data_IF_983315828060
#
_entry.id   IF_983315828060
#
_cell.length_a   1.000
_cell.length_b   1.000
_cell.length_c   1.000
_cell.angle_alpha   90.00
_cell.angle_beta   90.00
_cell.angle_gamma   90.00
#
_symmetry.space_group_name_H-M   'P 1'
#
loop_
_entity.id
_entity.type
_entity.pdbx_description
1 polymer ?
#
# COMPACT_ATOMS: atom_id res chain seq x y z
N UNK A 1 -7.25 -20.96 15.00
CA UNK A 1 -8.36 -20.86 15.27
C UNK A 1 -8.97 -22.12 14.70
N UNK A 2 -9.43 -21.66 13.60
CA UNK A 2 -10.04 -23.04 13.12
C UNK A 2 -9.55 -24.20 12.58
N UNK A 3 -8.51 -24.16 12.42
CA UNK A 3 -7.44 -25.49 12.66
C UNK A 3 -7.41 -26.35 13.89
N UNK A 4 -7.06 -25.40 15.01
CA UNK A 4 -7.60 -26.13 16.45
C UNK A 4 -8.90 -26.69 16.64
N UNK A 5 -9.64 -25.86 16.50
CA UNK A 5 -11.13 -26.27 16.35
C UNK A 5 -11.37 -27.58 15.68
N UNK A 6 -10.99 -27.84 14.40
CA UNK A 6 -11.05 -29.10 13.38
C UNK A 6 -10.08 -30.32 14.51
N UNK A 7 -9.32 -30.09 14.73
CA UNK A 7 -8.11 -31.07 15.32
C UNK A 7 -8.78 -31.54 16.27
N UNK A 8 -9.70 -30.56 17.34
CA UNK A 8 -10.16 -30.62 18.57
C UNK A 8 -11.41 -32.21 18.57
N UNK A 9 -12.40 -31.36 17.58
CA UNK A 9 -13.05 -32.59 16.96
C UNK A 9 -12.67 -33.99 16.49
N UNK A 10 -11.55 -34.04 15.97
CA UNK A 10 -10.97 -35.21 15.36
C UNK A 10 -10.05 -36.05 16.67
N UNK A 11 -9.59 -35.01 16.87
CA UNK A 11 -8.61 -35.89 18.76
C UNK A 11 -8.85 -36.27 19.82
N UNK A 12 -10.57 -35.29 20.07
CA UNK A 12 -10.75 -35.08 21.72
C UNK A 12 -10.07 -34.02 22.27
N UNK A 13 -9.60 -33.73 21.71
CA UNK A 13 -8.08 -33.11 22.46
C UNK A 13 -8.18 -30.92 21.86
N UNK A 14 -8.90 -30.07 23.27
CA UNK A 14 -8.49 -28.94 22.51
C UNK A 14 -7.10 -28.26 23.06
N UNK A 15 -6.30 -27.57 22.19
CA UNK A 15 -5.21 -26.96 22.52
C UNK A 15 -5.51 -25.77 22.95
N UNK A 16 -4.42 -25.20 24.47
CA UNK A 16 -5.50 -23.97 25.28
C UNK A 16 -4.81 -22.80 24.31
N UNK A 17 -3.67 -22.65 23.20
CA UNK A 17 -3.27 -22.10 22.44
C UNK A 17 -2.74 -22.63 21.43
N UNK A 18 -2.47 -21.78 20.08
CA UNK A 18 -1.79 -21.69 18.61
C UNK A 18 -0.48 -21.19 18.57
N UNK A 19 0.63 -21.24 17.69
CA UNK A 19 1.54 -21.07 17.90
C UNK A 19 2.16 -20.40 16.35
N UNK A 20 2.69 -19.43 15.96
CA UNK A 20 2.92 -18.95 14.62
C UNK A 20 4.42 -19.18 14.74
N UNK A 21 5.29 -19.18 13.47
CA UNK A 21 6.37 -19.32 13.48
C UNK A 21 7.05 -17.46 13.10
N UNK A 22 7.55 -16.50 13.71
CA UNK A 22 7.87 -15.75 13.10
C UNK A 22 9.21 -15.44 12.08
N UNK A 23 9.75 -14.91 11.01
CA UNK A 23 10.35 -14.98 10.15
C UNK A 23 12.00 -14.01 10.59
N UNK A 24 11.82 -13.41 11.78
CA UNK A 24 12.67 -12.40 12.32
C UNK A 24 12.14 -12.18 14.07
N UNK A 25 13.06 -12.14 14.63
CA UNK A 25 13.07 -11.65 16.11
C UNK A 25 13.84 -11.40 16.76
N UNK A 26 13.68 -10.01 17.35
CA UNK A 26 14.54 -9.11 18.41
C UNK A 26 14.09 -9.73 19.67
N UNK A 27 14.95 -10.02 20.33
CA UNK A 27 15.17 -9.45 22.42
C UNK A 27 15.86 -8.52 22.97
N UNK A 28 15.36 -7.88 23.44
CA UNK A 28 16.11 -6.38 24.40
C UNK A 28 17.08 -6.98 24.39
N UNK A 29 18.29 -8.34 24.98
CA UNK A 29 19.56 -8.25 25.34
C UNK A 29 19.87 -9.26 24.74
N UNK A 30 19.41 -9.96 23.54
CA UNK A 30 20.30 -11.08 22.52
C UNK A 30 19.72 -11.17 22.04
N UNK A 31 20.02 -11.72 20.88
CA UNK A 31 19.43 -12.68 19.49
C UNK A 31 19.42 -14.19 19.82
N UNK A 32 18.75 -14.62 19.54
CA UNK A 32 18.67 -16.46 19.78
C UNK A 32 18.49 -17.13 18.54
N UNK A 33 19.05 -18.25 18.20
CA UNK A 33 19.33 -19.00 16.78
C UNK A 33 18.51 -20.41 16.97
N UNK A 34 17.74 -20.56 18.08
CA UNK A 34 17.02 -21.67 18.66
C UNK A 34 15.62 -21.35 17.28
N UNK A 35 15.47 -22.38 16.62
CA UNK A 35 13.95 -22.28 15.99
C UNK A 35 12.62 -22.20 16.83
N UNK A 36 12.43 -22.61 17.89
CA UNK A 36 11.87 -22.18 19.03
C UNK A 36 11.76 -20.84 19.60
N UNK A 37 12.63 -20.21 19.68
CA UNK A 37 12.82 -18.65 20.07
C UNK A 37 12.01 -18.00 18.75
N UNK A 38 11.62 -18.15 17.76
CA UNK A 38 10.57 -17.56 16.65
C UNK A 38 9.52 -18.03 17.08
N UNK A 39 8.91 -18.95 17.99
CA UNK A 39 7.37 -19.45 18.21
C UNK A 39 6.79 -17.67 19.38
N UNK A 40 5.64 -17.64 18.46
CA UNK A 40 5.02 -16.57 19.27
C UNK A 40 3.61 -17.54 19.41
N UNK A 41 3.17 -17.38 21.23
CA UNK A 41 1.47 -18.04 21.74
C UNK A 41 0.82 -17.21 20.94
N UNK A 42 -0.10 -17.92 20.25
CA UNK A 42 -1.15 -17.34 20.20
C UNK A 42 -2.43 -17.78 20.53
N UNK A 43 -3.54 -17.09 21.95
CA UNK A 43 -4.47 -17.43 22.42
C UNK A 43 -5.23 -17.84 21.26
N UNK A 44 -6.26 -18.66 21.70
CA UNK A 44 -7.02 -19.28 20.98
C UNK A 44 -8.06 -18.39 20.32
N UNK A 45 -8.73 -17.45 21.40
CA UNK A 45 -9.46 -16.47 21.21
C UNK A 45 -8.88 -15.15 21.70
N UNK A 46 -9.13 -14.47 20.54
CA UNK A 46 -8.69 -12.76 20.38
C UNK A 46 -9.88 -11.75 20.61
N UNK A 47 -10.11 -10.82 21.35
CA UNK A 47 -11.20 -9.81 21.07
C UNK A 47 -10.27 -8.74 20.23
N UNK A 48 -10.56 -8.11 19.57
CA UNK A 48 -10.71 -7.09 18.56
C UNK A 48 -10.96 -5.91 19.43
N UNK A 49 -10.54 -5.10 19.23
CA UNK A 49 -11.54 -3.35 19.46
C UNK A 49 -12.71 -2.62 19.22
N UNK A 50 -12.80 -3.22 17.83
CA UNK A 50 -13.77 -2.87 16.69
C UNK A 50 -14.37 -4.07 15.78
N UNK A 51 -13.67 -5.41 16.57
CA UNK A 51 -14.91 -6.42 15.53
C UNK A 51 -15.22 -7.58 16.28
N UNK A 52 -15.07 -7.28 18.18
CA UNK A 52 -15.56 -8.79 18.79
C UNK A 52 -14.29 -9.85 19.30
N UNK A 53 -14.93 -10.89 19.24
CA UNK A 53 -13.98 -11.97 20.01
C UNK A 53 -13.62 -12.65 18.14
N UNK A 54 -12.71 -13.51 18.04
CA UNK A 54 -12.33 -14.50 16.63
C UNK A 54 -13.39 -14.92 17.00
N UNK A 55 -13.59 -15.86 17.72
CA UNK A 55 -14.85 -17.11 18.09
C UNK A 55 -16.01 -16.68 17.51
N UNK A 56 -16.54 -15.80 17.37
CA UNK A 56 -17.61 -14.94 17.49
C UNK A 56 -17.84 -14.82 15.54
N UNK A 57 -16.81 -13.97 15.17
CA UNK A 57 -16.42 -13.69 14.31
C UNK A 57 -16.11 -15.08 12.77
N UNK A 58 -15.90 -16.12 13.46
CA UNK A 58 -15.56 -17.56 12.65
C UNK A 58 -16.96 -17.87 12.52
N UNK A 59 -17.79 -17.98 14.07
CA UNK A 59 -19.33 -18.46 14.02
C UNK A 59 -20.00 -17.77 13.13
N UNK A 60 -19.77 -16.47 12.97
CA UNK A 60 -20.78 -15.33 11.93
C UNK A 60 -20.70 -16.03 11.08
N UNK A 61 -19.54 -15.77 10.12
CA UNK A 61 -18.87 -16.58 9.11
C UNK A 61 -19.09 -17.39 8.54
N UNK A 62 -19.72 -18.90 9.15
CA UNK A 62 -19.97 -20.18 9.44
C UNK A 62 -21.37 -19.98 8.78
N UNK A 63 -22.28 -19.07 9.87
CA UNK A 63 -23.57 -18.92 9.55
C UNK A 63 -23.88 -18.41 8.11
N UNK A 64 -23.36 -17.11 7.93
CA UNK A 64 -23.17 -16.63 6.51
C UNK A 64 -23.04 -17.53 5.50
N UNK A 65 -22.01 -18.59 5.47
CA UNK A 65 -22.06 -19.87 4.66
C UNK A 65 -23.10 -20.41 4.11
N UNK A 66 -23.58 -20.92 5.46
CA UNK A 66 -24.88 -21.49 5.71
C UNK A 66 -25.89 -21.08 5.35
N UNK A 67 -26.30 -19.71 5.31
CA UNK A 67 -26.81 -18.91 4.81
C UNK A 67 -26.83 -19.14 3.32
N UNK A 68 -26.01 -18.29 2.47
CA UNK A 68 -25.54 -18.78 1.20
C UNK A 68 -25.91 -19.66 0.52
N UNK A 69 -25.82 -20.28 1.35
CA UNK A 69 -25.88 -22.33 0.62
C UNK A 69 -27.36 -22.91 0.73
N UNK A 70 -28.24 -21.99 1.49
CA UNK A 70 -29.20 -22.40 1.34
C UNK A 70 -30.52 -21.36 0.94
N UNK A 71 -30.04 -20.41 1.08
CA UNK A 71 -30.72 -19.01 0.37
C UNK A 71 -30.55 -18.33 -0.44
N UNK A 72 -29.43 -18.60 -0.65
CA UNK A 72 -28.07 -17.31 -1.71
C UNK A 72 -28.73 -16.93 -2.91
N UNK A 73 -29.65 -18.11 -3.48
CA UNK A 73 -29.94 -17.94 -4.56
C UNK A 73 -31.14 -17.12 -5.08
N UNK A 74 -31.66 -16.75 -3.67
CA UNK A 74 -32.76 -15.62 -3.58
C UNK A 74 -32.61 -14.55 -3.45
N UNK A 75 -31.11 -13.94 -3.15
CA UNK A 75 -30.40 -13.15 -2.64
C UNK A 75 -30.76 -12.05 -3.85
N UNK A 76 -30.73 -10.79 -4.16
CA UNK A 76 -30.79 -9.53 -4.24
C UNK A 76 -29.30 -8.68 -4.78
N UNK A 77 -29.20 -7.76 -5.39
CA UNK A 77 -27.73 -6.47 -4.80
C UNK A 77 -28.41 -5.52 -4.92
N UNK A 78 -29.70 -4.97 -4.90
CA UNK A 78 -30.38 -4.11 -5.01
C UNK A 78 -29.78 -3.34 -3.70
N UNK A 79 -29.84 -2.01 -3.46
CA UNK A 79 -29.94 -1.51 -2.11
C UNK A 79 -30.81 -1.76 -1.17
N UNK A 80 -32.11 -2.36 -1.32
CA UNK A 80 -32.99 -3.12 -0.42
C UNK A 80 -32.99 -4.63 -0.59
N UNK A 81 -30.83 -4.96 -0.49
CA UNK A 81 -31.11 -6.61 -0.58
C UNK A 81 -30.92 -6.66 1.06
N UNK A 82 -31.66 -7.77 1.00
CA UNK A 82 -32.10 -8.23 2.20
C UNK A 82 -30.69 -8.77 3.10
N UNK A 83 -29.52 -9.04 2.22
CA UNK A 83 -28.01 -8.87 2.96
C UNK A 83 -27.18 -7.74 2.63
N UNK A 84 -27.06 -7.28 3.77
CA UNK A 84 -26.09 -6.17 3.32
C UNK A 84 -24.68 -6.34 2.94
N UNK A 85 -24.26 -7.17 3.40
CA UNK A 85 -23.10 -7.95 3.26
C UNK A 85 -22.79 -8.35 1.45
N UNK A 86 -23.92 -8.21 0.96
CA UNK A 86 -23.61 -8.57 -0.61
C UNK A 86 -23.19 -6.96 -1.45
N UNK A 87 -23.47 -6.13 -0.90
CA UNK A 87 -23.07 -4.89 -1.47
C UNK A 87 -21.31 -4.88 -1.83
N UNK A 88 -20.85 -4.28 -2.79
CA UNK A 88 -19.54 -4.07 -3.38
C UNK A 88 -18.55 -3.30 -2.37
N UNK A 89 -17.51 -4.50 -2.10
CA UNK A 89 -16.22 -3.46 -1.25
C UNK A 89 -15.48 -2.99 -2.02
N UNK A 90 -15.42 -1.91 -2.67
CA UNK A 90 -14.02 -1.60 -3.94
C UNK A 90 -13.08 -1.34 -2.90
N UNK A 91 -13.01 -1.45 -1.29
CA UNK A 91 -11.99 -1.63 -0.98
C UNK A 91 -11.11 -2.98 -0.68
N UNK A 92 -11.59 -4.26 -1.20
CA UNK A 92 -10.79 -5.17 -1.51
C UNK A 92 -10.80 -5.46 -2.88
N UNK A 93 -9.21 -5.36 -3.08
CA UNK A 93 -9.20 -5.81 -4.47
C UNK A 93 -8.13 -7.12 -4.78
N UNK A 94 -8.58 -7.68 -3.48
CA UNK A 94 -8.19 -9.39 -3.69
C UNK A 94 -9.31 -10.40 -4.22
N UNK A 95 -9.85 -9.76 -5.02
CA UNK A 95 -11.47 -10.54 -5.22
C UNK A 95 -11.24 -11.34 -6.67
N UNK A 96 -9.76 -11.43 -7.36
CA UNK A 96 -9.73 -11.95 -8.54
C UNK A 96 -10.45 -13.53 -8.82
N UNK A 97 -11.29 -14.14 -9.58
CA UNK A 97 -11.61 -13.25 -10.67
C UNK A 97 -12.88 -12.64 -10.91
N UNK A 98 -13.27 -11.69 -9.62
CA UNK A 98 -14.79 -11.31 -9.45
C UNK A 98 -14.89 -9.54 -9.54
N UNK A 99 -13.66 -9.38 -9.52
CA UNK A 99 -13.42 -7.81 -9.55
C UNK A 99 -13.63 -6.99 -10.64
N UNK A 100 -13.83 -7.30 -11.94
CA UNK A 100 -14.56 -6.78 -13.08
C UNK A 100 -16.15 -6.47 -12.80
N UNK A 101 -16.32 -8.12 -12.12
CA UNK A 101 -18.19 -8.18 -11.93
C UNK A 101 -18.40 -7.00 -10.73
N UNK A 102 -17.40 -7.28 -9.81
CA UNK A 102 -17.93 -6.40 -8.30
C UNK A 102 -17.92 -4.39 -8.85
N UNK A 103 -16.81 -4.17 -9.75
CA UNK A 103 -16.57 -2.95 -10.72
C UNK A 103 -17.85 -2.54 -11.19
N UNK A 104 -18.86 -3.00 -11.55
CA UNK A 104 -19.42 -2.85 -12.57
C UNK A 104 -20.95 -2.69 -11.52
N UNK A 105 -21.33 -4.01 -10.69
CA UNK A 105 -22.09 -3.56 -9.83
C UNK A 105 -22.01 -2.50 -8.90
N UNK A 106 -20.92 -1.95 -8.81
CA UNK A 106 -20.13 -0.99 -8.11
C UNK A 106 -20.48 0.41 -8.88
N UNK A 107 -20.44 0.71 -9.94
CA UNK A 107 -21.13 1.48 -11.01
C UNK A 107 -22.33 2.29 -11.08
N UNK A 108 -23.12 0.70 -10.47
CA UNK A 108 -24.48 1.04 -10.79
C UNK A 108 -24.96 1.16 -9.41
N UNK A 109 -24.43 0.69 -8.17
CA UNK A 109 -25.11 1.14 -7.37
C UNK A 109 -24.16 2.20 -6.62
N UNK A 110 -23.40 2.71 -7.13
CA UNK A 110 -22.69 3.94 -6.65
C UNK A 110 -22.06 3.81 -5.08
N UNK A 111 -22.06 2.46 -4.93
CA UNK A 111 -21.75 2.69 -3.43
C UNK A 111 -20.13 3.12 -2.83
N UNK A 112 -20.59 3.72 -1.74
CA UNK A 112 -19.89 4.31 -0.65
C UNK A 112 -18.10 3.59 -0.64
N UNK A 113 -18.00 3.02 -0.88
CA UNK A 113 -16.83 2.10 -0.92
C UNK A 113 -15.66 2.89 -1.97
N UNK A 114 -16.58 3.18 -3.04
CA UNK A 114 -15.56 4.24 -4.12
C UNK A 114 -14.61 5.00 -3.35
N UNK A 115 -15.42 6.06 -2.56
CA UNK A 115 -14.79 6.89 -2.39
C UNK A 115 -13.52 6.72 -1.08
N UNK A 116 -12.94 7.69 -1.53
CA UNK A 116 -11.64 7.36 -0.56
C UNK A 116 -11.73 7.58 1.06
N UNK A 117 -10.62 6.18 1.50
CA UNK A 117 -10.50 6.02 2.63
C UNK A 117 -12.01 5.71 3.40
N UNK A 118 -13.21 5.45 2.91
CA UNK A 118 -14.42 4.75 2.83
C UNK A 118 -14.75 3.20 2.84
N UNK A 119 -14.25 2.60 3.88
CA UNK A 119 -14.25 1.56 3.77
C UNK A 119 -15.77 0.79 4.17
N UNK A 120 -16.06 -0.41 4.21
CA UNK A 120 -17.74 -1.05 4.44
C UNK A 120 -18.42 -0.83 6.02
N UNK A 121 -17.35 -0.69 7.03
CA UNK A 121 -17.17 0.06 8.10
C UNK A 121 -18.38 1.73 8.56
N UNK A 122 -17.20 2.08 7.26
CA UNK A 122 -17.82 3.73 7.44
C UNK A 122 -19.02 3.60 6.12
N UNK A 123 -19.19 2.80 5.29
CA UNK A 123 -20.48 2.38 4.24
C UNK A 123 -21.55 2.01 5.36
N UNK A 124 -21.56 1.24 6.26
CA UNK A 124 -22.50 0.96 7.09
C UNK A 124 -23.15 1.99 8.30
N UNK A 125 -22.09 2.68 8.56
CA UNK A 125 -22.74 3.92 9.55
C UNK A 125 -23.58 4.63 8.48
N UNK A 126 -22.94 5.30 7.60
CA UNK A 126 -23.34 6.23 6.19
C UNK A 126 -24.97 5.23 6.05
N UNK A 127 -24.92 4.34 5.77
CA UNK A 127 -26.39 3.60 5.40
C UNK A 127 -27.46 3.93 6.29
N UNK A 128 -26.45 3.92 8.11
CA UNK A 128 -27.68 4.14 9.12
C UNK A 128 -28.25 5.70 8.94
N UNK A 129 -27.54 6.44 8.84
CA UNK A 129 -27.94 7.64 8.24
C UNK A 129 -28.60 8.35 7.17
N UNK A 130 -28.87 7.04 6.14
CA UNK A 130 -29.84 7.30 5.21
C UNK A 130 -29.32 7.72 3.49
N UNK A 131 -27.65 7.67 3.77
CA UNK A 131 -26.66 7.68 2.74
C UNK A 131 -26.24 6.33 2.43
N UNK A 132 -26.73 5.93 0.74
CA UNK A 132 -26.45 4.39 0.39
C UNK A 132 -25.55 4.73 -1.06
N UNK A 133 -25.76 6.16 -1.62
CA UNK A 133 -24.74 6.08 -2.60
C UNK A 133 -23.78 7.69 -2.39
N UNK A 134 -22.57 7.56 -3.25
CA UNK A 134 -21.49 8.48 -3.12
C UNK A 134 -21.64 9.88 -3.74
N UNK A 135 -22.85 9.88 -4.99
CA UNK A 135 -23.51 11.29 -5.48
C UNK A 135 -24.76 11.34 -4.70
N UNK A 136 -25.28 10.86 -4.12
CA UNK A 136 -26.41 11.67 -2.96
C UNK A 136 -26.44 12.95 -2.65
N UNK A 137 -27.21 13.80 -3.00
CA UNK A 137 -27.23 14.80 -2.19
C UNK A 137 -27.30 15.10 -0.80
N UNK A 138 -27.25 15.79 -0.25
CA UNK A 138 -27.40 16.46 0.80
C UNK A 138 -26.29 15.31 2.11
N UNK A 139 -25.24 15.15 1.68
CA UNK A 139 -25.04 14.58 3.20
C UNK A 139 -23.73 15.34 3.13
N UNK A 140 -22.67 15.18 4.36
CA UNK A 140 -21.64 15.51 4.25
C UNK A 140 -19.90 13.81 4.65
N UNK A 141 -19.01 14.53 4.81
CA UNK A 141 -18.02 13.84 5.44
C UNK A 141 -18.61 13.29 6.78
N UNK A 142 -19.50 13.54 7.84
CA UNK A 142 -20.05 13.31 9.09
C UNK A 142 -20.27 12.29 9.02
N UNK A 143 -21.71 12.42 7.88
CA UNK A 143 -22.47 10.62 7.97
C UNK A 143 -21.59 10.19 7.45
N UNK A 144 -20.26 9.82 6.93
CA UNK A 144 -19.36 8.85 6.78
C UNK A 144 -18.60 8.78 8.14
N UNK A 145 -19.11 9.00 8.96
CA UNK A 145 -18.19 8.88 10.28
C UNK A 145 -16.37 8.83 10.07
N UNK A 146 -16.85 10.62 10.12
CA UNK A 146 -15.36 11.43 9.77
C UNK A 146 -15.36 12.29 10.68
N UNK A 147 -14.89 12.40 11.43
CA UNK A 147 -14.10 13.28 12.58
C UNK A 147 -13.99 14.50 11.73
N UNK A 148 -13.58 16.03 12.38
CA UNK A 148 -13.35 17.27 10.96
C UNK A 148 -11.59 16.91 11.49
N UNK A 149 -10.81 16.92 10.54
CA UNK A 149 -9.86 16.50 10.19
C UNK A 149 -9.21 16.99 8.63
N UNK A 150 -8.24 17.09 8.69
CA UNK A 150 -7.50 17.45 7.26
C UNK A 150 -7.83 16.39 6.28
N UNK A 151 -7.97 14.94 6.44
CA UNK A 151 -8.63 13.91 5.80
C UNK A 151 -10.25 13.90 5.13
N UNK A 152 -10.86 14.31 6.31
CA UNK A 152 -12.48 14.67 6.06
C UNK A 152 -12.74 16.01 5.34
N UNK A 153 -11.83 17.39 5.63
CA UNK A 153 -11.79 18.13 4.47
C UNK A 153 -11.33 17.76 2.92
N UNK A 154 -10.30 17.05 2.59
CA UNK A 154 -10.36 16.23 1.63
C UNK A 154 -11.30 15.35 0.71
N UNK A 155 -11.86 14.37 2.05
CA UNK A 155 -12.96 13.74 1.49
C UNK A 155 -13.83 14.58 0.89
N UNK A 156 -14.67 15.39 1.50
CA UNK A 156 -15.68 16.59 1.50
C UNK A 156 -15.17 17.13 -0.34
N UNK A 157 -14.02 17.76 -0.45
CA UNK A 157 -13.32 18.20 -1.97
C UNK A 157 -13.87 17.24 -2.46
N UNK A 158 -13.83 15.95 -2.68
CA UNK A 158 -13.97 14.88 -3.46
C UNK A 158 -15.07 14.57 -3.72
N UNK A 159 -16.24 14.70 -2.64
CA UNK A 159 -17.29 14.69 -2.51
C UNK A 159 -18.09 15.70 -3.90
N UNK A 160 -18.02 16.62 -3.43
CA UNK A 160 -18.04 18.15 -3.88
C UNK A 160 -17.92 18.04 -5.54
N UNK A 161 -16.96 17.77 -6.08
CA UNK A 161 -16.32 17.29 -7.39
C UNK A 161 -16.99 16.63 -7.86
N UNK A 162 -16.89 15.91 -7.38
CA UNK A 162 -17.29 14.73 -8.01
C UNK A 162 -19.03 14.55 -8.10
N UNK A 163 -19.88 15.56 -7.37
CA UNK A 163 -21.75 15.44 -7.61
C UNK A 163 -21.60 16.86 -8.12
N UNK A 164 -20.69 17.45 -9.29
CA UNK A 164 -20.72 18.68 -9.79
C UNK A 164 -20.32 18.62 -11.04
N UNK A 165 -20.80 18.15 -12.34
CA UNK A 165 -20.24 18.44 -13.53
C UNK A 165 -19.47 19.58 -13.87
N UNK A 166 -20.10 20.54 -13.68
CA UNK A 166 -19.63 21.85 -14.17
C UNK A 166 -19.00 22.19 -12.89
N UNK A 167 -18.06 21.70 -12.38
CA UNK A 167 -16.38 22.14 -11.93
C UNK A 167 -15.42 21.42 -12.46
N UNK A 168 -14.22 22.58 -12.47
CA UNK A 168 -12.74 21.27 -12.58
C UNK A 168 -13.12 20.27 -11.82
N UNK A 169 -12.87 19.27 -12.65
CA UNK A 169 -11.99 17.85 -11.98
C UNK A 169 -10.88 17.84 -10.88
N UNK A 170 -10.40 18.82 -10.60
CA UNK A 170 -8.93 18.68 -9.81
C UNK A 170 -9.07 19.62 -8.72
N UNK A 171 -9.35 19.81 -7.76
CA UNK A 171 -9.00 21.17 -6.96
C UNK A 171 -7.77 20.97 -6.03
N UNK A 172 -7.05 21.59 -5.70
CA UNK A 172 -6.99 23.27 -6.80
C UNK A 172 -6.45 23.08 -7.80
N UNK A 173 -7.06 23.84 -8.37
CA UNK A 173 -6.50 24.24 -9.90
C UNK A 173 -5.21 24.19 -10.58
N UNK A 174 -4.68 24.80 -9.78
CA UNK A 174 -3.22 25.24 -9.42
C UNK A 174 -2.65 24.67 -7.88
N UNK A 175 -1.11 24.29 -8.32
CA UNK A 175 -0.03 23.48 -7.48
C UNK A 175 -0.26 24.83 -6.44
N UNK A 176 -0.35 24.99 -5.39
CA UNK A 176 -0.23 26.06 -4.32
C UNK A 176 0.96 25.67 -2.90
N UNK A 177 1.21 24.81 -3.28
CA UNK A 177 2.65 24.59 -2.21
C UNK A 177 3.07 25.65 -2.36
N UNK A 178 3.96 26.53 -1.52
CA UNK A 178 5.07 27.51 -1.25
C UNK A 178 6.31 27.02 -2.37
N UNK A 179 6.89 26.13 -2.08
CA UNK A 179 8.27 25.21 -2.70
C UNK A 179 7.70 25.44 -3.70
N UNK A 180 8.13 26.31 -4.98
CA UNK A 180 7.89 26.56 -6.57
C UNK A 180 9.83 26.02 -7.22
N UNK A 181 10.75 25.42 -6.42
CA UNK A 181 11.74 25.43 -7.23
C UNK A 181 11.83 23.95 -8.16
N UNK A 182 10.62 23.33 -8.07
CA UNK A 182 10.60 22.41 -9.38
C UNK A 182 10.57 22.97 -10.38
N UNK A 183 9.80 24.35 -10.75
CA UNK A 183 9.73 24.53 -11.87
C UNK A 183 10.53 25.57 -12.69
N UNK A 184 11.92 25.00 -11.10
CA UNK A 184 13.69 26.28 -12.48
C UNK A 184 13.96 25.18 -13.61
N UNK A 185 14.34 26.15 -14.38
CA UNK A 185 14.65 25.52 -15.37
C UNK A 185 15.96 25.65 -15.42
N UNK A 186 17.18 25.75 -14.72
CA UNK A 186 18.80 25.91 -14.66
C UNK A 186 19.41 24.28 -13.59
N UNK A 187 18.29 23.42 -13.71
CA UNK A 187 18.59 22.41 -13.24
C UNK A 187 18.55 21.17 -14.75
N UNK A 188 19.66 19.87 -14.30
CA UNK A 188 19.03 18.55 -15.38
C UNK A 188 18.59 18.30 -14.31
N UNK A 189 17.52 18.02 -14.94
CA UNK A 189 16.26 16.63 -13.94
C UNK A 189 16.04 15.12 -14.92
N UNK A 190 16.72 14.43 -13.80
CA UNK A 190 16.41 13.46 -13.73
C UNK A 190 14.89 12.59 -13.22
N UNK A 191 14.22 11.85 -13.39
CA UNK A 191 12.62 11.25 -13.12
C UNK A 191 13.28 9.61 -12.47
N UNK A 192 13.64 9.00 -11.80
CA UNK A 192 13.80 8.08 -11.41
C UNK A 192 13.04 7.26 -10.44
N UNK A 193 12.83 6.28 -10.43
CA UNK A 193 12.10 4.93 -9.84
C UNK A 193 13.14 3.61 -9.52
N UNK A 194 12.58 3.58 -8.44
CA UNK A 194 13.37 2.06 -8.21
C UNK A 194 12.08 0.90 -7.65
N UNK A 195 12.38 -0.14 -8.27
CA UNK A 195 12.53 -1.49 -7.94
C UNK A 195 12.87 -1.85 -6.95
N UNK A 196 11.74 -2.55 -5.73
CA UNK A 196 12.86 -3.08 -4.97
C UNK A 196 11.97 -4.52 -4.21
N UNK A 197 13.63 -5.38 -3.57
CA UNK A 197 12.99 -6.98 -3.32
C UNK A 197 13.35 -6.61 -1.85
N UNK A 198 12.26 -6.81 -0.66
CA UNK A 198 12.58 -7.54 0.65
C UNK A 198 13.06 -8.71 0.82
N UNK A 199 13.39 -8.99 1.96
CA UNK A 199 14.23 -10.26 1.91
C UNK A 199 12.77 -11.53 1.55
N UNK A 200 12.93 -11.82 0.90
CA UNK A 200 11.92 -13.24 0.60
C UNK A 200 12.95 -14.01 1.10
N UNK A 201 13.60 -14.74 1.51
CA UNK A 201 14.45 -15.87 1.74
C UNK A 201 13.93 -16.34 2.82
N UNK A 202 13.51 -17.62 2.43
CA UNK A 202 13.69 -18.59 3.23
C UNK A 202 14.54 -19.41 4.02
N UNK A 203 15.84 -19.05 3.52
CA UNK A 203 17.14 -19.55 4.22
C UNK A 203 17.41 -19.12 5.89
N UNK A 204 16.89 -20.11 6.64
CA UNK A 204 16.96 -19.66 8.00
C UNK A 204 18.43 -19.58 8.80
N UNK A 205 19.42 -20.13 7.65
CA UNK A 205 21.02 -19.92 8.07
C UNK A 205 21.33 -18.35 8.39
N UNK A 206 20.60 -17.66 7.53
CA UNK A 206 20.58 -16.11 7.42
C UNK A 206 20.25 -15.44 8.05
N UNK A 207 19.16 -15.80 8.66
CA UNK A 207 18.43 -15.62 10.10
C UNK A 207 18.41 -15.26 11.32
N UNK A 208 18.51 -14.20 11.77
CA UNK A 208 17.72 -13.05 11.82
C UNK A 208 18.63 -12.09 11.04
N UNK A 209 19.73 -12.21 10.62
CA UNK A 209 20.62 -10.95 10.26
C UNK A 209 20.55 -9.94 9.23
N UNK A 210 19.65 -10.91 8.34
CA UNK A 210 18.82 -10.13 7.30
C UNK A 210 18.19 -9.42 7.80
N UNK A 211 18.17 -8.22 7.84
CA UNK A 211 17.34 -7.20 8.45
C UNK A 211 15.96 -6.50 7.88
N UNK A 212 15.63 -7.12 6.82
CA UNK A 212 14.27 -7.10 5.80
C UNK A 212 14.80 -5.61 5.09
N UNK A 213 16.15 -5.25 4.81
CA UNK A 213 16.42 -3.87 4.12
C UNK A 213 16.29 -4.11 2.95
N UNK A 214 15.66 -3.05 2.09
CA UNK A 214 15.03 -3.28 0.67
C UNK A 214 16.39 -3.03 -0.33
N UNK A 215 16.43 -4.03 -1.14
CA UNK A 215 17.50 -4.44 -2.18
C UNK A 215 17.08 -3.98 -3.72
N UNK A 216 17.47 -3.27 -4.30
CA UNK A 216 17.35 -2.05 -5.26
C UNK A 216 17.58 -3.55 -6.51
N UNK A 217 16.10 -3.99 -7.28
CA UNK A 217 16.82 -5.52 -8.13
C UNK A 217 16.25 -4.63 -9.34
N UNK A 218 15.92 -2.92 -9.56
CA UNK A 218 15.43 -2.34 -11.12
C UNK A 218 15.44 -0.93 -10.53
N UNK A 219 16.47 -0.25 -11.42
CA UNK A 219 16.36 1.70 -11.55
C UNK A 219 16.08 1.96 -12.90
N UNK A 220 15.02 2.47 -13.17
CA UNK A 220 14.41 3.17 -14.58
C UNK A 220 15.32 5.08 -14.20
N UNK A 221 15.46 5.30 -14.72
CA UNK A 221 16.00 6.48 -14.67
C UNK A 221 15.98 7.50 -16.39
N UNK A 222 14.86 8.79 -16.26
CA UNK A 222 14.43 9.46 -17.25
C UNK A 222 15.16 10.30 -17.02
N UNK A 223 15.40 11.30 -18.76
CA UNK A 223 15.77 12.71 -18.62
C UNK A 223 14.89 13.80 -20.01
N UNK A 224 14.72 14.89 -19.50
CA UNK A 224 14.41 15.50 -21.16
C UNK A 224 15.57 15.90 -21.90
N UNK A 225 15.82 16.08 -23.43
CA UNK A 225 16.52 16.30 -23.88
C UNK A 225 16.05 17.21 -25.34
N UNK A 226 15.88 18.17 -25.72
CA UNK A 226 15.31 18.74 -26.68
C UNK A 226 14.18 18.16 -27.10
N UNK A 227 13.17 18.56 -26.08
CA UNK A 227 11.95 18.34 -25.43
C UNK A 227 11.20 17.06 -25.87
N UNK A 228 12.25 16.25 -25.72
CA UNK A 228 11.95 14.33 -26.04
C UNK A 228 12.16 13.88 -24.50
N UNK A 229 11.19 12.71 -24.48
CA UNK A 229 11.74 11.70 -23.21
C UNK A 229 12.62 10.90 -23.72
N UNK A 230 13.74 10.69 -22.98
CA UNK A 230 14.63 9.57 -22.94
C UNK A 230 14.78 9.24 -21.64
N UNK A 231 14.72 7.53 -21.89
CA UNK A 231 14.64 6.50 -20.74
C UNK A 231 16.05 5.78 -20.38
N UNK A 232 16.40 5.02 -19.15
CA UNK A 232 16.89 3.72 -19.88
C UNK A 232 16.98 3.15 -18.49
N UNK A 233 16.48 2.22 -18.40
CA UNK A 233 16.82 0.74 -17.28
C UNK A 233 17.53 -0.02 -16.98
N UNK A 234 17.90 -0.10 -15.91
CA UNK A 234 19.19 -0.85 -15.36
C UNK A 234 18.44 -2.29 -14.44
N UNK A 235 18.69 -3.74 -14.55
CA UNK A 235 17.91 -4.46 -14.30
C UNK A 235 19.19 -5.35 -13.87
N UNK A 236 19.20 -5.95 -12.64
CA UNK A 236 19.59 -7.28 -11.81
C UNK A 236 19.79 -8.40 -12.68
N UNK A 237 21.36 -8.97 -13.13
CA UNK A 237 20.93 -10.30 -13.34
C UNK A 237 21.05 -11.64 -12.38
N UNK A 238 21.11 -11.11 -11.34
CA UNK A 238 20.94 -12.16 -10.10
C UNK A 238 20.19 -10.97 -8.64
N UNK A 239 19.67 -11.66 -8.33
CA UNK A 239 19.45 -10.62 -6.95
C UNK A 239 20.35 -11.27 -5.38
N UNK A 240 21.37 -10.18 -6.18
CA UNK A 240 22.16 -10.50 -4.82
C UNK A 240 23.30 -8.81 -5.11
N UNK A 241 24.43 -8.73 -3.55
CA UNK A 241 24.44 -7.51 -3.31
C UNK A 241 25.52 -6.98 -4.42
N UNK A 242 26.41 -7.84 -5.20
CA UNK A 242 27.45 -7.61 -6.04
C UNK A 242 26.41 -6.63 -7.62
N UNK A 243 25.06 -7.60 -7.96
CA UNK A 243 24.34 -7.02 -8.45
C UNK A 243 23.93 -5.93 -8.32
N UNK A 244 23.41 -5.35 -7.28
CA UNK A 244 22.78 -4.07 -6.89
C UNK A 244 23.99 -3.31 -6.86
N UNK A 245 24.68 -3.73 -6.60
CA UNK A 245 26.17 -2.67 -6.71
C UNK A 245 26.28 -2.52 -7.97
N UNK A 246 26.36 -3.23 -8.89
CA UNK A 246 26.45 -3.10 -10.25
C UNK A 246 25.67 -1.99 -11.44
N UNK A 247 24.34 -2.35 -10.78
CA UNK A 247 23.67 -1.41 -11.61
C UNK A 247 23.35 -0.16 -10.80
N UNK A 248 23.74 0.01 -9.80
CA UNK A 248 23.83 1.76 -8.83
C UNK A 248 24.97 1.95 -9.60
N UNK A 249 25.97 1.75 -10.01
CA UNK A 249 27.24 1.83 -10.75
C UNK A 249 27.14 2.28 -12.10
N UNK A 250 26.55 1.49 -12.63
CA UNK A 250 26.08 2.04 -14.25
C UNK A 250 24.21 2.78 -14.52
N UNK A 251 23.63 3.28 -13.13
CA UNK A 251 23.10 4.35 -13.18
C UNK A 251 23.60 5.52 -12.70
N UNK A 252 24.56 5.61 -12.15
CA UNK A 252 24.95 6.70 -11.54
C UNK A 252 26.42 7.32 -12.94
N UNK A 253 26.82 6.32 -13.67
CA UNK A 253 27.52 6.26 -14.81
C UNK A 253 26.68 7.27 -15.38
N UNK A 254 25.08 6.87 -15.85
CA UNK A 254 24.62 7.38 -16.89
C UNK A 254 24.17 8.64 -16.66
N UNK A 255 23.95 9.02 -15.26
CA UNK A 255 23.68 10.55 -15.20
C UNK A 255 24.84 11.06 -14.91
N UNK A 256 25.75 10.99 -14.87
CA UNK A 256 27.04 11.35 -15.15
C UNK A 256 27.74 11.70 -16.46
N UNK A 257 27.10 11.13 -17.25
CA UNK A 257 27.34 11.05 -18.91
C UNK A 257 26.83 11.81 -19.38
N UNK A 258 25.37 12.55 -18.79
CA UNK A 258 24.64 12.89 -19.41
C UNK A 258 25.06 14.32 -18.88
N UNK A 259 25.37 14.38 -17.34
CA UNK A 259 25.65 15.78 -16.92
C UNK A 259 26.58 16.70 -17.72
N UNK A 260 27.41 16.11 -17.36
CA UNK A 260 28.81 16.36 -18.84
C UNK A 260 28.47 16.58 -20.32
N UNK A 261 27.36 15.92 -21.47
CA UNK A 261 26.84 16.23 -21.36
C UNK A 261 25.69 17.19 -22.19
N UNK A 262 25.52 18.03 -21.08
CA UNK A 262 24.51 19.01 -20.89
C UNK A 262 25.50 20.57 -20.67
N UNK A 263 27.01 19.96 -19.72
CA UNK A 263 27.95 20.73 -19.28
C UNK A 263 27.43 21.44 -18.36
N UNK A 264 26.56 20.29 -17.18
CA UNK A 264 25.86 20.91 -15.94
C UNK A 264 26.36 20.32 -14.73
N UNK A 265 26.09 20.65 -13.89
CA UNK A 265 26.81 19.94 -12.44
C UNK A 265 25.33 20.40 -11.34
N UNK A 266 24.40 20.80 -12.48
CA UNK A 266 23.11 21.35 -11.29
C UNK A 266 21.64 20.54 -11.50
N UNK A 267 22.19 18.63 -10.94
CA UNK A 267 21.56 18.27 -11.03
C UNK A 267 20.61 17.81 -9.87
N UNK A 268 19.13 17.11 -10.51
CA UNK A 268 17.93 17.14 -9.31
C UNK A 268 17.81 15.59 -9.70
N UNK A 269 17.08 14.86 -8.59
CA UNK A 269 16.54 13.37 -9.04
C UNK A 269 15.45 13.73 -8.48
N UNK A 270 14.55 13.82 -9.46
CA UNK A 270 12.84 13.45 -9.01
C UNK A 270 12.83 12.15 -8.90
N UNK A 271 11.67 11.83 -7.94
CA UNK A 271 10.92 10.76 -7.49
C UNK A 271 9.69 11.13 -7.08
N UNK A 272 8.60 9.98 -7.20
CA UNK A 272 7.04 10.22 -6.47
C UNK A 272 7.25 9.15 -5.92
N UNK A 273 7.29 9.36 -4.04
CA UNK A 273 7.55 8.25 -3.07
C UNK A 273 6.24 8.27 -2.48
N UNK A 274 5.19 7.22 -2.23
CA UNK A 274 4.26 7.21 -1.37
C UNK A 274 4.47 7.79 -0.19
N UNK A 275 3.29 8.79 0.55
CA UNK A 275 3.72 9.28 2.03
C UNK A 275 4.04 8.69 3.17
N UNK A 276 4.14 6.91 3.08
CA UNK A 276 4.00 6.24 4.01
C UNK A 276 5.30 5.24 4.06
N UNK A 277 6.13 5.72 2.90
CA UNK A 277 7.56 5.29 2.55
C UNK A 277 8.29 5.99 1.93
N UNK A 278 9.11 6.53 2.13
CA UNK A 278 10.29 7.58 1.70
C UNK A 278 11.22 6.21 0.87
N UNK A 279 11.15 6.19 0.24
CA UNK A 279 11.73 4.60 -0.29
C UNK A 279 12.69 4.24 -1.37
N UNK A 280 12.93 5.61 -2.13
CA UNK A 280 13.95 5.75 -2.76
C UNK A 280 15.40 6.23 -1.90
N UNK A 281 15.30 7.57 -1.52
CA UNK A 281 16.27 7.72 -0.09
C UNK A 281 16.65 6.77 0.70
N UNK A 282 15.54 5.44 1.18
CA UNK A 282 15.85 5.31 2.23
C UNK A 282 16.38 3.63 1.44
N UNK A 283 15.76 3.04 0.38
CA UNK A 283 16.88 1.87 -0.26
C UNK A 283 18.32 2.26 -0.78
N UNK A 284 18.54 3.47 -0.97
CA UNK A 284 19.48 4.27 -1.72
C UNK A 284 20.62 4.08 -0.63
N UNK A 285 20.12 4.75 0.58
CA UNK A 285 21.12 4.47 2.04
C UNK A 285 21.26 3.12 2.47
N UNK A 286 20.35 2.33 2.52
CA UNK A 286 20.22 0.51 2.88
C UNK A 286 21.47 0.24 1.86
N UNK A 287 21.46 0.49 0.58
CA UNK A 287 22.44 0.39 -0.48
C UNK A 287 23.61 0.45 -0.26
N UNK A 288 24.12 1.77 0.45
CA UNK A 288 25.29 2.32 0.66
C UNK A 288 25.52 1.22 2.10
N UNK A 289 24.87 1.24 2.69
CA UNK A 289 25.48 0.88 4.04
C UNK A 289 25.38 -0.72 3.55
N UNK A 290 25.16 -1.62 3.03
CA UNK A 290 25.69 -2.93 2.43
C UNK A 290 27.11 -2.97 1.91
N UNK A 291 27.24 -1.58 0.79
CA UNK A 291 28.24 -1.55 0.42
C UNK A 291 29.05 -0.13 0.52
N UNK A 292 29.64 -0.61 1.63
CA UNK A 292 30.64 0.62 2.29
C UNK A 292 31.85 0.74 1.97
N UNK A 293 31.97 -0.13 1.02
CA UNK A 293 33.55 0.50 -0.06
C UNK A 293 33.15 1.10 -0.94
N UNK A 294 32.11 1.62 -1.71
CA UNK A 294 31.58 1.97 -2.72
C UNK A 294 31.31 3.68 -2.28
N UNK A 295 32.20 4.29 -3.15
CA UNK A 295 32.26 6.06 -2.89
C UNK A 295 30.99 6.45 -3.99
N UNK A 296 29.89 6.22 -3.58
CA UNK A 296 28.30 6.89 -4.42
C UNK A 296 28.12 8.37 -4.16
N UNK A 297 28.18 9.00 -5.00
CA UNK A 297 27.69 10.64 -4.92
C UNK A 297 26.73 10.81 -3.53
N UNK A 298 26.58 11.85 -3.30
CA UNK A 298 25.18 12.28 -2.63
C UNK A 298 24.45 12.62 -3.97
N UNK A 299 23.32 11.97 -3.74
CA UNK A 299 21.91 12.95 -4.77
C UNK A 299 21.44 13.92 -4.31
N UNK A 300 20.85 14.17 -5.01
CA UNK A 300 19.88 15.67 -4.75
C UNK A 300 19.06 15.56 -5.06
N UNK A 301 18.08 14.38 -3.83
CA UNK A 301 16.50 13.86 -3.87
C UNK A 301 15.63 15.12 -4.04
N UNK A 302 14.45 14.85 -5.06
CA UNK A 302 13.71 15.76 -4.98
C UNK A 302 12.38 15.17 -4.92
N UNK A 303 11.30 14.78 -3.54
CA UNK A 303 10.09 14.07 -3.72
C UNK A 303 9.29 14.86 -4.49
N UNK A 304 9.00 14.92 -5.13
CA UNK A 304 7.78 15.56 -6.08
C UNK A 304 6.34 15.32 -5.00
N UNK A 305 5.58 14.09 -4.81
CA UNK A 305 4.74 13.65 -4.26
C UNK A 305 4.70 15.04 -3.05
N UNK A 306 5.70 15.07 -1.91
CA UNK A 306 5.66 16.14 -1.08
C UNK A 306 5.22 17.36 -1.58
N UNK A 307 5.40 17.39 -2.49
CA UNK A 307 5.50 19.05 -3.44
C UNK A 307 4.07 19.46 -3.61
N UNK A 308 4.05 18.34 -4.37
CA UNK A 308 3.02 18.13 -5.23
C UNK A 308 1.43 17.93 -4.38
N UNK A 309 1.48 17.62 -4.13
CA UNK A 309 0.68 17.34 -3.35
C UNK A 309 0.18 17.98 -1.99
#
# INVERSE_FOLDING_TARGET
FIYNKALALTQGYSSSEGYLIGRKWTQKSSRGNRFTDKLIAVPNDTVSKNRGSLSENVQASIEWLNDLKTDGVNWTLSPDSINPLLRPNMKNTRDFPWHQTKSLINSELKDLTTLWNVGVIKRNLANKCGVFQWDQPGYAYSELGFNPTATASTLQKIIDINRNSNVEPIAPPKIIHSDQSWRKTDFLDFYVDFETVNDLDDDFSRFPESAGQPMIFMIGCGYIKNNKWNWKCFTVNSLNEESESEIIDLWIDHMDNISQKFKTDNCRVFHWSPAETSNLETAFNSAKNRHPLKSWPKIYWYDFLKKXX
#
